data_IF_787813649176
#
_entry.id   IF_787813649176
#
_cell.length_a   1.000
_cell.length_b   1.000
_cell.length_c   1.000
_cell.angle_alpha   90.00
_cell.angle_beta   90.00
_cell.angle_gamma   90.00
#
_symmetry.space_group_name_H-M   'P 1'
#
loop_
_entity.id
_entity.type
_entity.pdbx_description
1 polymer ?
#
# COMPACT_ATOMS: atom_id res chain seq x y z
N UNK A 1 -30.55 -9.21 7.81
CA UNK A 1 -29.09 -9.66 7.08
C UNK A 1 -28.76 -10.72 7.14
N UNK A 2 -28.87 -11.21 6.22
CA UNK A 2 -27.79 -12.99 6.14
C UNK A 2 -26.90 -13.21 6.02
N UNK A 3 -25.67 -13.10 6.84
CA UNK A 3 -24.45 -13.25 6.56
C UNK A 3 -24.23 -14.79 5.90
N UNK A 4 -23.79 -14.95 4.45
CA UNK A 4 -22.93 -15.84 3.45
C UNK A 4 -21.92 -16.96 4.47
N UNK A 5 -21.97 -17.85 4.60
CA UNK A 5 -20.96 -18.42 5.33
C UNK A 5 -20.60 -19.57 4.87
N UNK A 6 -20.62 -19.66 3.24
CA UNK A 6 -19.84 -20.51 2.50
C UNK A 6 -18.79 -20.35 1.88
N UNK A 7 -18.01 -21.37 1.29
CA UNK A 7 -16.77 -21.18 0.79
C UNK A 7 -16.68 -20.39 -0.52
N UNK A 8 -15.84 -19.31 -0.89
CA UNK A 8 -15.45 -18.40 -1.61
C UNK A 8 -14.64 -18.56 -2.74
N UNK A 9 -15.06 -19.01 -4.06
CA UNK A 9 -16.39 -18.42 -4.39
C UNK A 9 -17.57 -19.52 -4.06
N UNK A 10 -18.54 -19.15 -4.83
CA UNK A 10 -20.19 -20.36 -4.64
C UNK A 10 -19.64 -20.68 -5.91
N UNK A 11 -19.75 -21.96 -5.63
CA UNK A 11 -19.51 -23.49 -6.34
C UNK A 11 -20.75 -23.12 -7.92
N UNK A 12 -21.98 -22.12 -7.84
CA UNK A 12 -22.66 -21.92 -9.16
C UNK A 12 -22.37 -20.48 -9.57
N UNK A 13 -21.11 -19.89 -8.96
CA UNK A 13 -20.58 -18.68 -10.07
C UNK A 13 -20.19 -19.13 -11.12
N UNK A 14 -20.31 -19.38 -12.76
CA UNK A 14 -20.00 -19.40 -13.83
C UNK A 14 -19.27 -18.02 -14.11
N UNK A 15 -17.54 -17.88 -13.43
CA UNK A 15 -17.11 -16.91 -14.20
C UNK A 15 -17.32 -16.92 -15.40
N UNK A 16 -17.96 -16.65 -16.65
CA UNK A 16 -18.11 -16.01 -17.76
C UNK A 16 -16.74 -14.81 -17.52
N UNK A 17 -15.69 -15.34 -18.13
CA UNK A 17 -14.99 -13.51 -18.02
C UNK A 17 -16.05 -13.34 -19.67
N UNK A 18 -17.40 -11.77 -19.06
CA UNK A 18 -17.46 -11.47 -20.10
C UNK A 18 -16.59 -10.31 -21.25
N UNK A 19 -16.12 -10.89 -22.23
CA UNK A 19 -15.87 -10.41 -23.54
C UNK A 19 -13.99 -9.78 -23.01
N UNK A 20 -12.88 -10.55 -23.61
CA UNK A 20 -11.43 -10.02 -23.69
C UNK A 20 -11.50 -9.15 -24.69
N UNK A 21 -12.48 -8.85 -25.00
CA UNK A 21 -12.29 -7.28 -26.21
C UNK A 21 -11.65 -6.47 -25.69
N UNK A 22 -10.74 -6.22 -25.99
CA UNK A 22 -9.78 -5.01 -25.72
C UNK A 22 -11.16 -3.90 -26.31
N UNK A 23 -10.76 -2.92 -25.38
CA UNK A 23 -12.15 -1.79 -25.45
C UNK A 23 -11.44 -0.46 -26.78
N UNK A 24 -12.23 -0.79 -27.64
CA UNK A 24 -11.50 0.39 -28.74
C UNK A 24 -11.90 2.15 -28.01
N UNK A 25 -10.85 2.57 -27.73
CA UNK A 25 -10.60 3.90 -27.06
C UNK A 25 -10.79 4.83 -28.07
N UNK A 26 -11.15 4.35 -29.51
CA UNK A 26 -10.81 5.64 -30.42
C UNK A 26 -12.69 5.42 -30.88
N UNK A 27 -13.33 4.26 -30.68
CA UNK A 27 -14.77 4.36 -30.71
C UNK A 27 -15.57 4.83 -29.89
N UNK A 28 -15.31 4.54 -28.32
CA UNK A 28 -16.11 4.67 -27.22
C UNK A 28 -15.60 5.88 -26.24
N UNK A 29 -16.72 7.10 -25.99
CA UNK A 29 -15.93 7.88 -25.62
C UNK A 29 -15.98 7.36 -23.87
N UNK A 30 -14.84 7.34 -23.29
CA UNK A 30 -14.77 6.83 -21.96
C UNK A 30 -14.11 7.74 -21.17
N UNK A 31 -14.40 8.00 -19.94
CA UNK A 31 -14.03 9.23 -19.12
C UNK A 31 -13.64 8.63 -17.70
N UNK A 32 -12.39 9.28 -16.94
CA UNK A 32 -12.10 8.89 -16.05
C UNK A 32 -13.01 9.77 -14.93
N UNK A 33 -12.62 9.36 -12.97
CA UNK A 33 -13.82 10.36 -12.23
C UNK A 33 -13.08 11.49 -12.44
N UNK A 34 -12.81 12.34 -13.45
CA UNK A 34 -12.14 13.93 -12.83
C UNK A 34 -12.84 14.53 -14.31
N UNK A 35 -13.77 13.65 -15.41
CA UNK A 35 -14.29 13.64 -16.80
C UNK A 35 -13.26 14.36 -17.69
N UNK A 36 -12.04 13.81 -17.61
CA UNK A 36 -10.74 13.61 -18.61
C UNK A 36 -11.10 12.29 -19.70
N UNK A 37 -11.10 12.71 -20.87
CA UNK A 37 -11.61 11.62 -21.91
C UNK A 37 -10.43 10.37 -21.86
N UNK A 38 -10.68 9.55 -22.10
CA UNK A 38 -9.40 8.46 -22.07
C UNK A 38 -9.21 8.03 -23.31
N UNK A 39 -8.86 8.36 -24.14
CA UNK A 39 -8.05 8.16 -25.75
C UNK A 39 -6.93 7.03 -25.54
N UNK A 40 -6.20 6.78 -26.76
CA UNK A 40 -4.77 6.38 -26.90
C UNK A 40 -4.09 7.22 -25.97
N UNK A 41 -4.08 8.30 -26.66
CA UNK A 41 -3.31 8.97 -26.05
C UNK A 41 -2.74 9.33 -24.53
N UNK A 42 -4.01 9.37 -23.99
CA UNK A 42 -3.95 9.41 -22.35
C UNK A 42 -3.51 8.38 -21.71
N UNK A 43 -3.89 7.33 -22.43
CA UNK A 43 -3.15 6.18 -22.37
C UNK A 43 -1.48 5.55 -22.48
N UNK A 44 -1.66 5.72 -23.27
CA UNK A 44 0.37 5.99 -23.80
C UNK A 44 0.91 6.60 -22.51
N UNK A 45 0.50 8.19 -22.37
CA UNK A 45 1.25 8.48 -21.53
C UNK A 45 0.86 8.18 -20.29
N UNK A 46 -0.36 7.95 -19.73
CA UNK A 46 -0.44 7.02 -18.32
C UNK A 46 0.52 5.85 -18.27
N UNK A 47 0.46 5.21 -18.66
CA UNK A 47 1.39 3.89 -18.94
C UNK A 47 3.28 4.30 -19.05
N UNK A 48 3.05 5.61 -19.74
CA UNK A 48 4.87 6.13 -19.52
C UNK A 48 5.30 6.65 -18.25
N UNK A 49 3.97 7.00 -17.90
CA UNK A 49 4.24 7.86 -16.54
C UNK A 49 4.45 7.11 -15.18
N UNK A 50 3.58 5.68 -15.44
CA UNK A 50 3.61 4.52 -14.90
C UNK A 50 4.88 3.39 -14.92
N UNK A 51 5.35 3.40 -15.67
CA UNK A 51 6.91 3.09 -16.46
C UNK A 51 7.91 4.38 -16.12
N UNK A 52 7.94 5.30 -15.98
CA UNK A 52 9.10 6.04 -15.27
C UNK A 52 8.77 5.90 -13.49
N UNK A 53 7.60 5.61 -13.28
CA UNK A 53 7.72 5.47 -11.81
C UNK A 53 7.24 3.83 -11.07
N UNK A 54 8.69 3.26 -11.62
CA UNK A 54 8.48 2.09 -11.70
C UNK A 54 9.28 2.00 -10.11
N UNK A 55 8.12 1.60 -8.91
CA UNK A 55 8.91 1.35 -7.39
C UNK A 55 8.40 2.66 -6.22
N UNK A 56 7.67 1.93 -5.31
CA UNK A 56 7.57 2.48 -4.40
C UNK A 56 8.49 3.60 -4.05
N UNK A 57 8.32 5.05 -4.32
CA UNK A 57 9.66 6.12 -3.82
C UNK A 57 10.05 5.47 -2.56
N UNK A 58 11.21 5.46 -2.62
CA UNK A 58 12.27 5.37 -1.19
C UNK A 58 12.39 6.80 -0.56
N UNK A 59 11.67 7.25 0.53
CA UNK A 59 11.49 8.20 1.47
C UNK A 59 13.48 9.03 1.03
N UNK A 60 14.37 8.28 1.08
CA UNK A 60 15.73 8.54 0.54
C UNK A 60 15.81 8.37 -0.63
N UNK A 61 15.82 8.89 -1.69
CA UNK A 61 15.95 8.70 -2.91
C UNK A 61 16.14 7.39 -3.84
N UNK A 62 15.77 7.49 -4.90
CA UNK A 62 16.14 6.65 -6.18
C UNK A 62 17.26 5.88 -5.97
N UNK A 63 16.39 4.24 -5.47
CA UNK A 63 17.65 3.05 -5.03
C UNK A 63 18.57 3.26 -3.71
N UNK A 64 18.20 4.38 -2.58
CA UNK A 64 18.47 3.49 -1.10
C UNK A 64 17.27 3.45 -0.38
N UNK A 65 17.54 1.94 -0.14
CA UNK A 65 16.73 1.26 1.46
C UNK A 65 17.22 2.33 2.53
N UNK A 66 16.35 2.81 3.57
CA UNK A 66 16.16 3.01 4.17
C UNK A 66 16.80 2.25 5.47
N UNK A 67 17.66 2.85 6.20
CA UNK A 67 18.70 2.31 7.24
C UNK A 67 17.37 1.46 8.19
N UNK A 68 18.13 0.34 8.32
CA UNK A 68 17.47 -0.41 9.05
C UNK A 68 18.04 -0.87 10.38
N UNK A 69 17.71 -0.68 11.67
CA UNK A 69 17.84 -0.97 12.74
C UNK A 69 17.24 -2.24 13.62
N UNK A 70 17.91 -3.53 13.85
CA UNK A 70 17.83 -4.69 14.77
C UNK A 70 17.66 -4.64 16.11
N UNK A 71 16.77 -4.88 17.22
CA UNK A 71 16.66 -4.95 18.24
C UNK A 71 16.64 -6.33 18.93
N UNK A 72 17.66 -6.47 19.77
CA UNK A 72 16.92 -8.06 20.78
C UNK A 72 16.72 -7.52 21.64
N UNK A 73 15.71 -8.45 21.96
CA UNK A 73 14.71 -7.96 23.44
C UNK A 73 14.80 -9.10 24.06
N UNK A 74 14.31 -8.88 25.29
CA UNK A 74 13.55 -10.35 26.00
C UNK A 74 12.13 -10.13 25.61
N UNK A 75 11.73 -11.56 25.81
CA UNK A 75 10.09 -11.96 25.56
C UNK A 75 9.34 -10.89 26.46
N UNK A 76 9.39 -10.48 27.63
CA UNK A 76 8.75 -9.62 28.52
C UNK A 76 8.63 -8.30 27.90
N UNK A 77 9.62 -7.81 27.61
CA UNK A 77 9.99 -6.48 26.81
C UNK A 77 9.13 -5.90 25.56
N UNK A 78 9.39 -7.31 24.44
CA UNK A 78 8.41 -7.35 23.48
C UNK A 78 6.89 -7.86 24.04
N UNK A 79 6.63 -8.28 24.74
CA UNK A 79 5.05 -8.19 25.15
C UNK A 79 4.76 -6.96 25.54
N UNK A 80 5.72 -5.80 26.07
CA UNK A 80 5.19 -4.91 27.23
C UNK A 80 5.16 -3.81 25.94
N UNK A 81 6.18 -4.00 25.58
CA UNK A 81 6.01 -3.12 23.66
C UNK A 81 4.93 -3.23 22.56
N UNK A 82 4.37 -4.25 22.35
CA UNK A 82 3.20 -4.85 21.99
C UNK A 82 1.98 -4.25 22.69
N UNK A 83 2.04 -4.41 23.76
CA UNK A 83 0.54 -3.70 24.54
C UNK A 83 0.64 -2.84 24.78
N UNK A 84 1.88 -1.50 25.14
CA UNK A 84 1.89 0.01 24.54
C UNK A 84 1.78 0.15 23.45
N UNK A 85 1.75 -0.45 22.49
CA UNK A 85 1.41 -0.29 21.20
C UNK A 85 -0.02 -0.26 20.70
N UNK A 86 -0.90 -1.41 20.63
CA UNK A 86 -2.27 -1.21 20.87
C UNK A 86 -2.85 -0.41 21.36
N UNK A 87 -2.52 -0.37 22.74
CA UNK A 87 -3.44 0.96 23.47
C UNK A 87 -3.29 2.33 23.08
N UNK A 88 -1.98 2.69 22.06
CA UNK A 88 -2.03 3.49 21.44
C UNK A 88 -2.65 3.93 20.36
N UNK A 89 -3.17 2.88 19.56
CA UNK A 89 -3.28 2.49 18.30
C UNK A 89 -2.17 2.95 17.33
N UNK A 90 -1.04 2.19 17.52
CA UNK A 90 0.24 1.62 16.73
C UNK A 90 1.02 0.81 16.82
N UNK A 91 1.67 0.48 15.71
CA UNK A 91 2.75 -0.45 15.76
C UNK A 91 3.61 -0.33 16.42
N UNK A 92 4.54 -1.33 16.95
CA UNK A 92 5.63 -1.66 17.36
C UNK A 92 6.92 -0.72 16.87
N UNK A 93 6.89 -0.97 15.65
CA UNK A 93 7.82 -0.56 15.05
C UNK A 93 7.89 1.29 14.93
N UNK A 94 7.16 1.95 14.83
CA UNK A 94 6.38 3.22 15.10
C UNK A 94 6.43 3.49 16.45
N UNK A 95 5.98 2.90 17.42
CA UNK A 95 6.19 2.97 19.37
C UNK A 95 8.22 3.34 18.84
N UNK A 96 8.47 2.45 18.71
CA UNK A 96 10.11 2.24 18.60
C UNK A 96 11.27 3.35 18.13
N UNK A 97 10.05 3.64 16.53
CA UNK A 97 11.32 4.76 16.14
C UNK A 97 10.58 6.29 17.02
N UNK A 98 9.69 6.37 17.61
CA UNK A 98 9.30 7.54 18.38
C UNK A 98 10.19 8.09 19.41
N UNK A 99 10.38 6.93 19.95
CA UNK A 99 11.09 6.06 21.76
C UNK A 99 12.38 6.51 21.07
N UNK A 100 13.06 6.10 19.72
CA UNK A 100 14.34 6.39 19.42
C UNK A 100 14.68 7.92 19.35
N UNK A 101 14.18 8.36 17.75
CA UNK A 101 13.90 9.71 18.00
C UNK A 101 13.86 11.01 19.39
N UNK A 102 12.82 10.88 20.15
CA UNK A 102 12.88 11.37 21.79
C UNK A 102 13.99 11.26 22.05
N UNK A 103 14.88 9.70 22.52
CA UNK A 103 16.21 9.33 23.11
C UNK A 103 17.03 10.09 22.40
N UNK A 104 17.05 10.61 20.79
CA UNK A 104 18.27 11.41 20.07
C UNK A 104 18.08 12.88 20.62
N UNK A 105 16.65 13.33 20.86
CA UNK A 105 16.32 14.65 20.81
C UNK A 105 16.86 14.94 22.33
N UNK A 106 16.86 13.99 23.29
CA UNK A 106 16.56 14.35 24.72
C UNK A 106 18.45 14.49 25.15
N UNK A 107 19.22 13.88 24.03
CA UNK A 107 21.13 13.45 24.30
C UNK A 107 21.48 14.26 23.16
N UNK A 108 21.43 14.77 22.26
CA UNK A 108 21.71 15.70 21.07
C UNK A 108 22.75 17.19 21.59
N UNK A 109 23.35 17.12 23.06
CA UNK A 109 23.70 18.17 23.63
C UNK A 109 24.92 18.16 22.86
#
# INVERSE_FOLDING_TARGET
>A
MTEYTGPWPPEDVEFAPDDESDVDLGAEEIYDRRGNRIDEAYVEAAVAHVRRTVGRPSLTAPGRRSPQVTFRLSPEEKAAARALAEREGKTVSQLAREAFAQYLRDHAA
#
